data_IF_771903294158
#
_entry.id   IF_771903294158
#
_cell.length_a   1.000
_cell.length_b   1.000
_cell.length_c   1.000
_cell.angle_alpha   90.00
_cell.angle_beta   90.00
_cell.angle_gamma   90.00
#
_symmetry.space_group_name_H-M   'P 1'
#
loop_
_entity.id
_entity.type
_entity.pdbx_description
1 polymer ?
#
# COMPACT_ATOMS: atom_id res chain seq x y z
N UNK A 1 7.68 -3.19 -2.08
CA UNK A 1 9.16 -3.99 -1.70
C UNK A 1 9.49 -3.66 -0.62
N UNK A 2 8.24 -4.33 0.69
CA UNK A 2 9.60 -4.58 2.01
C UNK A 2 10.21 -5.72 1.64
N UNK A 3 11.59 -5.13 1.24
CA UNK A 3 12.16 -6.79 1.19
C UNK A 3 13.95 -5.28 0.80
N UNK A 4 14.91 -6.08 2.09
CA UNK A 4 14.90 -7.44 2.98
C UNK A 4 15.98 -6.97 3.27
N UNK A 5 15.52 -6.63 4.87
CA UNK A 5 16.15 -6.85 6.30
C UNK A 5 15.22 -7.45 7.24
N UNK A 6 14.04 -7.72 6.93
CA UNK A 6 13.27 -8.64 7.77
C UNK A 6 13.15 -9.55 7.48
N UNK A 7 13.11 -10.32 5.96
CA UNK A 7 12.26 -11.17 5.69
C UNK A 7 13.44 -12.47 5.81
N UNK A 8 14.75 -12.59 5.97
CA UNK A 8 15.23 -13.57 6.09
C UNK A 8 14.90 -15.10 6.75
N UNK A 9 14.09 -14.13 7.99
CA UNK A 9 13.75 -15.23 9.21
C UNK A 9 12.22 -15.22 9.00
N UNK A 10 11.01 -14.83 8.15
CA UNK A 10 9.76 -14.68 8.01
C UNK A 10 9.39 -15.39 6.55
N UNK A 11 10.32 -15.67 6.08
CA UNK A 11 9.82 -16.39 4.24
C UNK A 11 9.83 -17.83 4.97
N UNK A 12 10.18 -17.95 5.95
CA UNK A 12 9.95 -20.31 5.99
C UNK A 12 8.85 -20.51 6.78
N UNK A 13 8.12 -19.27 6.98
CA UNK A 13 6.60 -19.59 8.02
C UNK A 13 5.48 -19.39 7.25
N UNK A 14 5.75 -18.78 5.82
CA UNK A 14 4.18 -18.50 4.86
C UNK A 14 3.46 -19.82 4.09
N UNK A 15 4.14 -21.16 4.37
CA UNK A 15 3.94 -22.51 3.57
C UNK A 15 2.53 -22.66 4.46
N UNK A 16 1.38 -22.81 3.94
CA UNK A 16 0.16 -23.76 3.93
C UNK A 16 -0.52 -23.51 5.80
N UNK A 17 -1.61 -22.39 5.86
CA UNK A 17 -2.11 -22.26 6.82
C UNK A 17 -3.35 -22.47 6.29
N UNK A 18 -4.36 -23.36 5.97
CA UNK A 18 -5.55 -23.62 5.38
C UNK A 18 -6.48 -22.80 6.47
N UNK A 19 -7.18 -22.04 5.41
CA UNK A 19 -8.54 -21.39 5.81
C UNK A 19 -9.40 -22.39 6.97
N UNK A 20 -9.34 -21.51 7.96
CA UNK A 20 -10.27 -22.35 9.16
C UNK A 20 -11.01 -20.56 9.67
N UNK A 21 -12.38 -20.90 9.96
CA UNK A 21 -13.28 -19.84 10.88
C UNK A 21 -13.47 -18.47 10.40
N UNK A 22 -13.32 -18.20 9.75
CA UNK A 22 -14.04 -16.74 10.26
C UNK A 22 -15.26 -16.43 9.85
N UNK A 23 -15.44 -17.38 8.66
CA UNK A 23 -16.45 -16.69 7.85
C UNK A 23 -17.61 -16.94 8.61
N UNK A 24 -18.15 -17.49 9.88
CA UNK A 24 -19.24 -16.97 10.85
C UNK A 24 -19.41 -16.36 12.02
N UNK A 25 -18.65 -15.14 12.42
CA UNK A 25 -18.51 -14.00 12.46
C UNK A 25 -19.38 -13.07 12.49
N UNK A 26 -20.63 -12.83 12.91
CA UNK A 26 -21.79 -12.21 12.98
C UNK A 26 -21.76 -10.70 13.62
N UNK A 27 -21.30 -9.49 12.47
CA UNK A 27 -21.00 -8.27 13.44
C UNK A 27 -22.51 -7.73 13.87
N UNK A 28 -23.01 -7.02 15.14
CA UNK A 28 -24.18 -6.27 15.80
C UNK A 28 -23.38 -5.11 15.93
N UNK A 29 -24.14 -4.06 14.88
CA UNK A 29 -23.25 -2.84 14.59
C UNK A 29 -24.53 -1.70 15.79
N UNK A 30 -23.81 -1.30 16.61
CA UNK A 30 -24.77 0.00 17.57
C UNK A 30 -24.88 1.03 16.03
N UNK A 31 -25.67 1.91 15.94
CA UNK A 31 -25.84 3.32 14.88
C UNK A 31 -26.84 4.49 15.20
N UNK A 32 -26.62 5.45 15.23
CA UNK A 32 -27.08 6.26 15.71
C UNK A 32 -28.17 6.86 14.55
N UNK A 33 -28.29 6.43 12.82
CA UNK A 33 -29.38 6.49 12.17
C UNK A 33 -30.13 5.06 11.80
N UNK A 34 -30.78 4.64 12.30
CA UNK A 34 -31.51 3.84 11.81
C UNK A 34 -31.75 3.11 10.12
N UNK A 35 -31.12 2.50 9.81
CA UNK A 35 -30.44 1.45 8.33
C UNK A 35 -31.91 2.43 7.46
N UNK A 36 -32.04 3.21 6.70
CA UNK A 36 -32.57 3.78 5.24
C UNK A 36 -32.28 2.56 4.57
N UNK A 37 -33.58 2.58 3.97
CA UNK A 37 -33.55 1.55 2.47
C UNK A 37 -32.25 2.37 1.50
N UNK A 38 -31.11 1.05 1.09
CA UNK A 38 -29.99 1.84 0.06
C UNK A 38 -29.42 3.18 0.17
N UNK A 39 -28.46 3.27 0.96
CA UNK A 39 -27.83 4.53 1.32
C UNK A 39 -25.97 4.41 0.17
N UNK A 40 -26.57 5.33 -0.86
CA UNK A 40 -25.92 5.66 -1.85
C UNK A 40 -24.24 6.09 -1.66
N UNK A 41 -23.83 5.41 -0.51
CA UNK A 41 -22.51 5.49 0.10
C UNK A 41 -21.61 5.09 -1.07
N UNK A 42 -20.56 6.18 -1.17
CA UNK A 42 -19.55 6.00 -2.15
C UNK A 42 -18.02 5.71 -1.41
N UNK A 43 -17.89 6.04 -0.33
CA UNK A 43 -17.25 5.31 0.91
C UNK A 43 -17.67 4.76 2.15
N UNK A 44 -16.86 3.30 2.26
CA UNK A 44 -17.29 2.76 3.94
C UNK A 44 -15.47 2.80 4.58
N UNK A 45 -15.44 3.72 5.18
CA UNK A 45 -14.26 3.69 6.19
C UNK A 45 -14.23 2.64 7.55
N UNK A 46 -12.69 2.14 7.38
CA UNK A 46 -13.45 0.97 8.69
C UNK A 46 -12.23 1.51 9.59
N UNK A 47 -12.46 0.78 10.85
CA UNK A 47 -12.00 1.36 12.28
C UNK A 47 -11.80 0.60 13.41
N UNK A 48 -10.44 -0.72 13.13
CA UNK A 48 -10.43 -1.55 13.77
C UNK A 48 -9.82 -1.02 15.45
N UNK A 49 -10.24 -1.20 16.28
CA UNK A 49 -10.12 -0.46 17.67
C UNK A 49 -9.69 -1.43 18.92
N UNK A 50 -8.38 -1.59 19.33
CA UNK A 50 -7.99 -2.59 20.44
C UNK A 50 -7.80 -1.55 21.52
N UNK A 51 -7.83 -1.09 23.10
CA UNK A 51 -7.12 -0.07 23.56
C UNK A 51 -6.97 1.04 23.14
N UNK A 52 -8.11 2.00 22.81
CA UNK A 52 -7.49 3.45 21.85
C UNK A 52 -8.06 4.44 22.67
N UNK A 53 -8.72 4.29 23.98
CA UNK A 53 -9.26 5.58 24.66
C UNK A 53 -9.05 6.50 24.85
N UNK A 54 -8.13 7.04 24.98
CA UNK A 54 -7.22 8.39 24.67
C UNK A 54 -6.91 8.61 23.28
N UNK A 55 -7.47 8.06 21.97
CA UNK A 55 -7.23 8.79 20.84
C UNK A 55 -8.21 8.69 20.09
N UNK A 56 -9.26 7.48 20.26
CA UNK A 56 -10.56 7.56 19.60
C UNK A 56 -11.48 8.52 19.06
N UNK A 57 -11.37 9.28 20.17
CA UNK A 57 -12.20 10.44 20.35
C UNK A 57 -12.29 11.30 18.87
N UNK A 58 -10.67 11.54 19.15
CA UNK A 58 -9.70 12.53 18.37
C UNK A 58 -9.82 11.98 16.28
N UNK A 59 -9.47 10.97 17.02
CA UNK A 59 -9.78 9.54 15.64
C UNK A 59 -11.30 10.26 14.71
N UNK A 60 -12.06 9.94 15.30
CA UNK A 60 -13.59 9.85 15.24
C UNK A 60 -13.87 11.06 14.91
N UNK A 61 -13.45 12.75 15.53
CA UNK A 61 -13.51 14.08 14.96
C UNK A 61 -12.80 14.23 13.61
N UNK A 62 -12.00 13.38 13.41
CA UNK A 62 -11.34 13.42 12.19
C UNK A 62 -11.71 13.02 11.05
N UNK A 63 -12.33 11.91 11.30
CA UNK A 63 -13.42 11.10 10.84
C UNK A 63 -14.69 12.07 10.23
N UNK A 64 -15.24 12.45 10.90
CA UNK A 64 -16.43 13.47 10.98
C UNK A 64 -16.20 14.58 10.56
N UNK A 65 -15.08 15.13 10.32
CA UNK A 65 -15.11 16.88 10.26
C UNK A 65 -14.39 17.12 8.75
N UNK A 66 -15.08 15.84 8.03
CA UNK A 66 -14.40 15.85 5.86
C UNK A 66 -14.55 16.72 5.44
N UNK A 67 -13.98 17.12 4.41
CA UNK A 67 -14.06 18.43 3.67
C UNK A 67 -13.47 18.09 2.21
N UNK A 68 -14.24 18.60 1.35
CA UNK A 68 -13.95 18.49 -0.54
C UNK A 68 -12.91 18.94 -0.65
N UNK A 69 -12.43 19.26 -1.94
CA UNK A 69 -11.27 19.45 -2.32
C UNK A 69 -11.96 21.01 -2.42
N UNK A 70 -12.75 20.99 -2.37
CA UNK A 70 -13.24 23.15 -1.97
C UNK A 70 -12.93 23.24 -0.74
N UNK A 71 -12.78 23.23 0.27
CA UNK A 71 -12.74 22.82 1.43
C UNK A 71 -13.96 23.36 2.68
N UNK A 72 -15.06 22.49 1.43
CA UNK A 72 -16.46 22.70 1.61
C UNK A 72 -16.94 21.24 2.97
N UNK A 73 -17.68 21.08 3.94
CA UNK A 73 -17.60 20.06 4.31
C UNK A 73 -18.54 19.03 3.68
N UNK A 74 -18.11 17.32 3.41
CA UNK A 74 -18.77 16.77 2.80
C UNK A 74 -20.33 16.09 2.93
N UNK A 75 -21.08 16.27 2.42
CA UNK A 75 -21.83 15.55 2.62
C UNK A 75 -22.16 14.19 3.79
N UNK A 76 -23.30 14.46 4.54
CA UNK A 76 -22.77 12.95 5.51
C UNK A 76 -22.88 11.68 4.71
N UNK A 77 -24.23 12.25 3.70
CA UNK A 77 -24.46 10.19 2.92
C UNK A 77 -23.44 10.07 1.60
N UNK A 78 -22.57 10.68 1.68
CA UNK A 78 -21.23 10.02 1.09
C UNK A 78 -20.52 8.84 1.30
N UNK A 79 -20.48 8.94 2.86
CA UNK A 79 -19.26 7.95 3.40
C UNK A 79 -19.94 7.80 4.65
N UNK A 80 -19.66 6.15 5.03
CA UNK A 80 -20.39 5.79 6.32
C UNK A 80 -19.00 5.20 7.55
N UNK A 81 -18.74 5.10 8.25
CA UNK A 81 -17.49 5.09 9.45
C UNK A 81 -18.02 3.51 10.20
N UNK A 82 -16.92 2.30 10.23
CA UNK A 82 -17.55 0.78 10.59
C UNK A 82 -16.25 1.08 11.87
N UNK A 83 -16.68 1.08 13.05
CA UNK A 83 -15.98 0.78 14.09
C UNK A 83 -16.11 -0.34 14.57
N UNK A 84 -14.94 -1.14 14.76
CA UNK A 84 -14.71 -2.60 15.45
C UNK A 84 -13.93 -2.74 16.39
N UNK A 85 -14.47 -2.60 17.50
CA UNK A 85 -13.48 -2.68 18.79
C UNK A 85 -13.76 -4.22 19.46
N UNK A 86 -12.61 -4.53 19.35
CA UNK A 86 -12.05 -6.40 19.27
C UNK A 86 -11.30 -6.38 20.72
N UNK A 87 -11.70 -7.19 21.69
CA UNK A 87 -11.05 -7.58 23.18
C UNK A 87 -10.04 -6.44 23.37
N UNK A 88 -10.66 -5.62 23.93
CA UNK A 88 -10.48 -3.99 24.28
C UNK A 88 -10.86 -4.54 25.75
N UNK A 89 -10.00 -3.96 26.78
CA UNK A 89 -10.20 -3.77 28.03
C UNK A 89 -10.25 -2.42 28.75
N UNK A 90 -9.98 -1.67 27.94
CA UNK A 90 -10.28 0.31 28.45
C UNK A 90 -11.80 0.41 27.70
N UNK A 91 -12.14 2.02 28.23
CA UNK A 91 -13.15 2.43 27.68
C UNK A 91 -13.30 2.94 25.84
N UNK A 92 -12.66 2.73 25.30
CA UNK A 92 -12.48 2.53 23.88
C UNK A 92 -14.12 2.14 23.30
N UNK A 93 -15.00 1.03 23.77
CA UNK A 93 -16.30 0.98 23.27
C UNK A 93 -17.03 2.09 24.03
N UNK A 94 -16.76 2.10 25.21
CA UNK A 94 -18.13 3.16 25.56
C UNK A 94 -17.79 4.67 24.67
N UNK A 95 -16.71 5.06 24.63
CA UNK A 95 -16.32 6.45 23.92
C UNK A 95 -16.89 6.28 22.19
N UNK A 96 -17.28 5.02 21.84
CA UNK A 96 -17.46 5.18 20.87
C UNK A 96 -18.69 5.03 20.77
N UNK A 97 -19.56 4.41 21.51
CA UNK A 97 -20.83 4.67 21.49
C UNK A 97 -21.63 6.13 22.00
N UNK A 98 -20.86 6.54 22.95
CA UNK A 98 -21.31 7.75 23.12
C UNK A 98 -21.04 8.98 22.21
N UNK A 99 -19.77 8.56 21.55
CA UNK A 99 -19.82 9.61 20.20
C UNK A 99 -20.72 9.09 19.02
N UNK A 100 -21.49 7.89 19.08
CA UNK A 100 -22.77 8.11 17.95
C UNK A 100 -23.92 8.74 18.75
N UNK A 101 -24.22 8.60 20.01
CA UNK A 101 -24.90 9.32 20.76
C UNK A 101 -24.86 11.13 20.56
N UNK A 102 -23.64 11.55 20.83
CA UNK A 102 -23.10 12.96 20.53
C UNK A 102 -23.41 13.36 18.97
N UNK A 103 -23.05 13.38 17.99
CA UNK A 103 -23.26 13.16 16.87
C UNK A 103 -24.35 12.45 15.81
N UNK A 104 -25.82 12.22 16.33
CA UNK A 104 -26.05 11.40 15.69
C UNK A 104 -26.22 11.30 14.10
N UNK A 105 -26.21 12.63 13.43
CA UNK A 105 -26.12 12.76 12.02
C UNK A 105 -24.86 12.49 11.27
N UNK A 106 -23.80 12.24 11.96
CA UNK A 106 -22.75 11.45 11.66
C UNK A 106 -22.65 9.79 11.34
N UNK A 107 -22.80 9.35 10.05
CA UNK A 107 -23.21 7.55 10.10
C UNK A 107 -21.66 6.96 10.15
N UNK A 108 -21.94 6.90 11.86
CA UNK A 108 -21.33 5.89 12.98
C UNK A 108 -21.57 4.48 13.05
N UNK A 109 -21.34 3.33 12.43
CA UNK A 109 -21.73 2.51 13.10
C UNK A 109 -20.62 1.53 13.96
N UNK A 110 -20.86 1.14 15.33
CA UNK A 110 -19.59 0.60 16.11
C UNK A 110 -20.39 -0.98 16.55
N UNK A 111 -19.43 -1.60 16.51
CA UNK A 111 -19.36 -3.01 16.79
C UNK A 111 -18.27 -3.47 17.82
N UNK A 112 -18.62 -4.49 18.85
CA UNK A 112 -17.78 -5.45 19.89
C UNK A 112 -17.46 -6.01 19.84
N UNK A 113 -16.57 -7.19 19.73
CA UNK A 113 -16.81 -8.01 19.40
C UNK A 113 -15.84 -9.20 20.63
N UNK A 114 -15.55 -10.11 20.95
CA UNK A 114 -14.67 -11.08 21.76
C UNK A 114 -14.02 -12.24 20.95
N UNK A 115 -12.92 -12.19 20.43
CA UNK A 115 -12.46 -13.18 19.63
C UNK A 115 -11.69 -14.62 20.32
N UNK A 116 -11.32 -15.52 20.13
CA UNK A 116 -10.67 -16.51 20.86
C UNK A 116 -8.84 -15.99 20.67
N UNK A 117 -8.01 -16.28 21.68
CA UNK A 117 -6.93 -16.03 21.46
C UNK A 117 -6.06 -15.87 19.71
N UNK A 118 -6.08 -17.15 19.36
CA UNK A 118 -5.64 -17.48 17.89
C UNK A 118 -6.18 -16.70 17.02
N UNK A 119 -7.36 -16.17 17.21
CA UNK A 119 -8.13 -15.21 15.99
C UNK A 119 -8.27 -13.95 16.11
N UNK A 120 -7.72 -13.26 17.64
CA UNK A 120 -7.82 -12.13 17.81
C UNK A 120 -6.69 -11.43 17.56
N UNK A 121 -6.59 -10.93 16.35
CA UNK A 121 -5.37 -10.51 15.66
C UNK A 121 -5.83 -9.42 14.47
N UNK A 122 -4.72 -8.60 14.44
CA UNK A 122 -5.15 -7.79 13.71
C UNK A 122 -5.78 -7.76 12.15
N UNK A 123 -5.14 -8.78 11.31
CA UNK A 123 -5.54 -9.60 9.89
C UNK A 123 -7.04 -10.14 9.72
N UNK A 124 -7.87 -10.25 11.06
CA UNK A 124 -9.42 -11.05 11.23
C UNK A 124 -10.05 -9.78 11.36
N UNK A 125 -9.68 -8.98 12.34
CA UNK A 125 -10.66 -7.41 12.73
C UNK A 125 -10.39 -6.89 11.35
N UNK A 126 -9.68 -6.94 10.72
CA UNK A 126 -9.52 -5.89 9.54
C UNK A 126 -10.34 -6.58 8.05
N UNK A 127 -10.01 -8.10 8.23
CA UNK A 127 -10.94 -8.59 7.07
C UNK A 127 -12.53 -8.55 7.29
N UNK A 128 -12.85 -8.80 8.74
CA UNK A 128 -14.30 -8.50 8.72
C UNK A 128 -14.96 -7.45 8.88
N UNK A 129 -13.68 -6.57 9.10
CA UNK A 129 -14.28 -4.98 9.38
C UNK A 129 -14.63 -4.87 7.23
N UNK A 130 -13.60 -5.15 6.38
CA UNK A 130 -13.91 -5.03 5.20
C UNK A 130 -14.91 -6.01 4.49
N UNK A 131 -15.00 -7.52 4.70
CA UNK A 131 -16.45 -8.18 4.05
C UNK A 131 -17.52 -7.00 4.64
N UNK A 132 -17.56 -6.59 6.01
CA UNK A 132 -18.67 -5.63 5.98
C UNK A 132 -18.89 -4.40 5.20
N UNK A 133 -17.90 -3.81 5.02
CA UNK A 133 -17.90 -2.40 4.17
C UNK A 133 -17.89 -2.70 3.00
N UNK A 134 -17.69 -3.89 2.35
CA UNK A 134 -17.92 -5.09 0.61
C UNK A 134 -19.54 -5.22 0.75
N UNK A 135 -20.10 -5.84 1.78
CA UNK A 135 -21.05 -6.35 1.90
C UNK A 135 -22.01 -5.08 2.02
N UNK A 136 -21.96 -3.72 2.37
CA UNK A 136 -22.71 -2.45 2.48
C UNK A 136 -22.76 -1.68 1.46
N UNK A 137 -21.24 -1.38 0.44
CA UNK A 137 -21.64 -1.17 -0.81
C UNK A 137 -21.93 -1.59 -1.74
N UNK A 138 -21.74 -3.01 -1.70
CA UNK A 138 -22.44 -4.24 -2.85
C UNK A 138 -24.04 -3.83 -2.87
N UNK A 139 -24.86 -3.46 -2.00
CA UNK A 139 -25.80 -3.01 -1.72
C UNK A 139 -26.37 -1.75 -1.78
N UNK A 140 -25.20 -0.94 -2.22
CA UNK A 140 -25.65 0.63 -2.58
C UNK A 140 -25.82 0.71 -4.30
N UNK A 141 -26.58 1.60 -4.36
CA UNK A 141 -26.34 1.41 -5.81
C UNK A 141 -25.49 2.38 -6.45
N UNK A 142 -24.39 3.24 -5.64
CA UNK A 142 -23.00 3.82 -5.74
C UNK A 142 -22.35 3.46 -7.03
N UNK A 143 -21.53 3.93 -7.98
CA UNK A 143 -20.25 3.18 -8.77
C UNK A 143 -19.16 2.84 -8.14
N UNK A 144 -18.88 4.69 -7.52
CA UNK A 144 -17.19 3.62 -6.96
C UNK A 144 -16.74 3.19 -5.68
N UNK A 145 -17.87 3.00 -4.75
CA UNK A 145 -17.72 1.30 -3.78
C UNK A 145 -16.19 1.43 -3.34
N UNK A 146 -15.95 2.53 -2.52
CA UNK A 146 -14.65 2.10 -2.15
C UNK A 146 -14.29 2.00 -0.88
N UNK A 147 -14.00 1.01 -0.11
CA UNK A 147 -13.57 0.30 1.33
C UNK A 147 -12.34 1.26 1.66
N UNK A 148 -12.21 2.25 2.78
CA UNK A 148 -11.00 2.85 3.29
C UNK A 148 -10.80 2.97 4.47
N UNK A 149 -9.20 2.32 4.51
CA UNK A 149 -9.14 1.52 6.17
C UNK A 149 -7.93 2.52 6.81
N UNK A 150 -8.07 2.76 7.89
CA UNK A 150 -7.31 3.63 9.30
C UNK A 150 -7.60 2.92 10.59
N UNK A 151 -6.93 3.34 11.34
CA UNK A 151 -6.43 2.78 12.66
C UNK A 151 -7.23 3.14 13.71
N UNK A 152 -7.63 3.01 14.68
CA UNK A 152 -8.20 3.83 15.68
C UNK A 152 -7.49 5.17 16.46
N UNK A 153 -6.17 5.16 16.34
CA UNK A 153 -5.17 5.95 16.57
C UNK A 153 -4.48 6.58 16.19
N UNK A 154 -5.36 7.07 14.24
CA UNK A 154 -4.55 7.43 13.47
C UNK A 154 -5.94 9.02 13.33
N UNK A 155 -5.08 9.97 12.89
CA UNK A 155 -5.68 11.36 12.34
C UNK A 155 -5.77 11.53 11.71
N UNK A 156 -6.61 11.24 10.08
CA UNK A 156 -6.83 11.69 9.00
C UNK A 156 -6.74 13.29 8.43
N UNK A 157 -6.45 13.28 7.59
CA UNK A 157 -6.33 14.54 7.21
C UNK A 157 -7.95 14.99 6.31
N UNK A 158 -8.28 16.12 6.82
CA UNK A 158 -9.57 17.36 6.57
C UNK A 158 -9.70 16.70 5.32
N UNK A 159 -8.78 16.77 4.22
CA UNK A 159 -9.46 16.35 2.89
C UNK A 159 -9.51 15.08 2.39
N UNK A 160 -8.70 13.85 3.47
CA UNK A 160 -8.42 12.57 2.87
C UNK A 160 -9.77 11.67 2.40
N UNK A 161 -10.78 11.34 2.60
CA UNK A 161 -11.72 10.92 1.98
C UNK A 161 -11.88 11.76 0.20
N UNK A 162 -11.97 12.70 0.26
CA UNK A 162 -11.78 13.29 -1.23
C UNK A 162 -10.91 13.66 -1.95
N UNK A 163 -9.64 13.30 -1.37
CA UNK A 163 -8.53 12.75 -2.33
C UNK A 163 -8.67 11.61 -2.86
N UNK A 164 -9.36 10.80 -1.58
CA UNK A 164 -9.21 9.57 -2.30
C UNK A 164 -10.01 9.22 -3.17
N UNK A 165 -11.78 9.27 -3.43
CA UNK A 165 -11.87 9.65 -4.25
C UNK A 165 -11.50 9.95 -5.73
N UNK A 166 -10.96 11.42 -5.41
CA UNK A 166 -10.16 11.51 -6.40
C UNK A 166 -9.18 10.94 -7.34
N UNK A 167 -8.02 10.18 -6.30
CA UNK A 167 -7.67 8.96 -7.16
C UNK A 167 -8.48 7.96 -7.58
N UNK A 168 -9.35 7.77 -6.98
CA UNK A 168 -10.09 6.39 -7.68
C UNK A 168 -10.89 6.73 -9.05
N UNK A 169 -11.16 8.16 -8.99
CA UNK A 169 -12.44 8.84 -10.63
C UNK A 169 -11.20 9.20 -11.52
N UNK A 170 -9.35 8.68 -11.53
CA UNK A 170 -8.85 8.40 -12.33
C UNK A 170 -8.66 7.18 -12.91
N UNK A 171 -9.25 6.50 -12.33
CA UNK A 171 -9.18 5.00 -12.72
C UNK A 171 -8.09 4.18 -11.98
N UNK A 172 -7.92 4.57 -10.93
CA UNK A 172 -7.18 3.75 -9.86
C UNK A 172 -7.82 2.47 -9.12
N UNK A 173 -7.42 1.38 -8.89
CA UNK A 173 -8.70 0.80 -7.93
C UNK A 173 -8.00 0.47 -6.71
N UNK A 174 -6.89 1.27 -5.79
CA UNK A 174 -6.54 1.27 -5.04
C UNK A 174 -5.43 2.58 -4.96
N UNK A 175 -5.76 2.84 -2.98
CA UNK A 175 -4.57 4.14 -3.16
C UNK A 175 -3.75 3.67 -1.49
N UNK A 176 -2.89 3.79 -1.74
CA UNK A 176 -1.92 3.53 -0.78
C UNK A 176 -1.40 5.49 -0.33
N UNK A 177 -1.65 5.81 0.69
CA UNK A 177 -1.94 7.16 1.58
C UNK A 177 -0.64 7.46 2.49
N UNK A 178 -0.07 8.39 2.04
CA UNK A 178 1.23 9.23 3.32
C UNK A 178 1.06 8.75 4.73
N UNK A 179 1.61 8.18 5.40
CA UNK A 179 1.68 7.69 6.78
C UNK A 179 2.79 9.05 7.53
N UNK A 180 2.41 9.44 8.02
CA UNK A 180 3.16 10.97 8.64
C UNK A 180 3.12 10.00 10.18
N UNK A 181 4.25 10.25 10.98
CA UNK A 181 4.58 10.60 12.60
C UNK A 181 4.42 11.83 12.98
N UNK A 182 3.39 11.59 13.92
CA UNK A 182 3.45 12.79 14.58
C UNK A 182 4.84 13.04 15.05
N UNK A 183 5.59 14.24 15.70
CA UNK A 183 6.82 14.49 16.04
C UNK A 183 7.28 14.27 17.21
N UNK A 184 7.64 13.23 17.04
CA UNK A 184 8.55 12.84 18.53
C UNK A 184 9.49 13.29 18.46
N UNK A 185 10.78 14.45 19.32
CA UNK A 185 11.24 14.97 19.31
C UNK A 185 12.00 13.31 20.35
N UNK A 186 13.41 12.52 19.73
CA UNK A 186 14.14 11.74 20.11
C UNK A 186 14.71 10.82 19.58
N UNK A 187 15.81 10.04 20.27
CA UNK A 187 16.37 9.22 19.32
C UNK A 187 15.67 8.04 18.15
N UNK A 188 16.77 8.06 17.37
CA UNK A 188 16.18 7.20 15.88
C UNK A 188 15.40 8.22 15.04
N UNK A 189 15.76 9.26 15.16
CA UNK A 189 15.22 10.75 14.28
C UNK A 189 16.12 10.36 12.53
N UNK A 190 17.38 10.16 12.91
CA UNK A 190 18.73 10.75 11.88
C UNK A 190 18.48 9.29 11.24
N UNK A 191 17.98 8.04 11.35
CA UNK A 191 18.14 6.53 11.11
C UNK A 191 16.47 6.73 10.40
N UNK A 192 15.72 6.75 11.10
CA UNK A 192 14.10 7.16 10.21
C UNK A 192 14.30 7.97 8.88
N UNK A 193 14.97 9.60 9.36
CA UNK A 193 15.19 10.63 8.15
C UNK A 193 15.72 9.78 6.89
N UNK A 194 17.03 9.16 7.63
CA UNK A 194 17.92 8.14 6.18
C UNK A 194 16.80 7.15 5.65
N UNK A 195 16.34 6.56 6.03
CA UNK A 195 15.31 5.53 5.65
C UNK A 195 14.61 5.97 4.16
N UNK A 196 13.38 6.78 5.12
CA UNK A 196 12.59 7.77 4.04
C UNK A 196 13.44 8.29 2.86
N UNK A 197 14.23 9.06 3.41
CA UNK A 197 15.28 9.49 2.00
C UNK A 197 15.44 8.08 0.98
N UNK A 198 16.16 7.28 1.48
CA UNK A 198 16.31 5.86 0.74
C UNK A 198 15.23 5.40 -0.23
N UNK A 199 14.28 5.14 0.53
CA UNK A 199 12.91 4.80 -0.03
C UNK A 199 12.11 5.66 -0.85
N UNK A 200 12.35 7.02 -0.92
CA UNK A 200 11.46 8.37 -1.56
C UNK A 200 12.97 8.22 -2.77
N UNK A 201 13.97 8.27 -2.67
CA UNK A 201 15.03 7.99 -4.24
C UNK A 201 14.61 6.76 -4.64
N UNK A 202 14.82 5.72 -4.55
CA UNK A 202 14.45 4.04 -4.81
C UNK A 202 12.80 4.07 -5.54
N UNK A 203 11.78 4.95 -5.06
CA UNK A 203 10.48 5.43 -5.64
C UNK A 203 10.94 6.02 -6.89
N UNK A 204 11.52 6.88 -6.78
CA UNK A 204 12.07 7.54 -7.61
C UNK A 204 12.48 6.80 -9.11
N UNK A 205 13.64 6.31 -8.56
CA UNK A 205 14.51 5.23 -9.49
C UNK A 205 13.61 4.19 -10.11
N UNK A 206 12.74 3.51 -9.46
CA UNK A 206 11.57 2.74 -10.09
C UNK A 206 11.07 3.30 -10.84
N UNK A 207 10.45 4.14 -10.95
CA UNK A 207 9.46 5.47 -11.79
C UNK A 207 10.20 5.82 -13.01
N UNK A 208 11.70 6.04 -12.77
CA UNK A 208 12.48 6.27 -14.03
C UNK A 208 12.32 4.50 -15.04
N UNK A 209 12.71 4.00 -14.11
CA UNK A 209 13.17 2.31 -14.88
C UNK A 209 12.14 1.66 -15.39
N UNK A 210 10.85 1.60 -14.27
CA UNK A 210 9.50 0.87 -14.65
C UNK A 210 8.26 1.52 -14.67
N UNK A 211 8.35 2.80 -15.47
CA UNK A 211 7.33 3.77 -15.24
C UNK A 211 5.54 3.31 -15.30
N UNK A 212 4.69 3.35 -14.37
CA UNK A 212 3.61 2.97 -14.41
C UNK A 212 2.59 4.22 -14.42
N UNK A 213 1.55 4.06 -15.66
CA UNK A 213 0.48 5.39 -16.00
C UNK A 213 -0.27 5.50 -14.70
N UNK A 214 -0.60 4.38 -13.69
CA UNK A 214 -1.56 5.10 -12.84
C UNK A 214 -0.52 4.93 -11.48
N UNK A 215 0.34 5.40 -11.14
CA UNK A 215 1.37 5.32 -10.24
C UNK A 215 2.44 6.53 -11.10
N UNK A 216 1.93 7.37 -11.09
CA UNK A 216 3.58 8.64 -11.74
C UNK A 216 4.44 9.12 -11.29
N UNK A 217 5.22 9.88 -10.65
CA UNK A 217 6.27 10.34 -9.99
C UNK A 217 5.70 12.00 -9.77
N UNK A 218 5.18 12.18 -8.84
CA UNK A 218 5.93 12.00 -6.96
C UNK A 218 4.42 10.53 -6.95
N UNK A 219 5.51 10.13 -6.04
CA UNK A 219 4.84 8.76 -5.39
C UNK A 219 5.69 8.24 -4.51
N UNK A 220 5.32 7.51 -3.44
CA UNK A 220 6.01 7.09 -2.46
C UNK A 220 6.11 5.25 -2.39
N UNK A 221 6.30 4.87 -1.19
CA UNK A 221 6.43 3.16 -1.56
C UNK A 221 5.18 2.76 0.02
N UNK A 222 4.54 3.59 0.13
CA UNK A 222 3.81 2.69 0.99
C UNK A 222 2.57 2.64 0.91
N UNK A 223 2.13 1.31 1.25
CA UNK A 223 0.71 0.72 1.08
C UNK A 223 0.65 0.28 2.25
N UNK A 224 -0.16 0.61 3.53
CA UNK A 224 -0.52 0.08 4.86
C UNK A 224 -1.67 -0.15 5.72
N UNK A 225 -2.10 -0.74 6.09
CA UNK A 225 -3.44 -0.92 6.88
C UNK A 225 -4.13 0.67 7.25
N UNK A 226 -3.37 1.55 7.98
CA UNK A 226 -3.58 2.39 8.81
C UNK A 226 -3.80 3.88 7.62
N UNK A 227 -3.81 3.61 6.52
CA UNK A 227 -3.82 4.67 5.43
C UNK A 227 -3.80 3.99 3.67
N UNK A 228 -5.50 3.12 3.35
CA UNK A 228 -5.25 2.48 2.13
C UNK A 228 -6.63 2.16 1.96
N UNK A 229 -6.68 2.99 0.50
CA UNK A 229 -8.13 2.17 -0.10
C UNK A 229 -8.36 1.30 -0.97
N UNK A 230 -9.15 0.80 -1.50
CA UNK A 230 -9.62 -0.15 -2.41
C UNK A 230 -10.82 0.10 -2.79
N UNK A 231 -11.23 -0.13 -4.21
CA UNK A 231 -12.72 -0.34 -4.73
C UNK A 231 -12.89 -1.81 -4.46
N UNK A 232 -14.32 -2.01 -3.86
CA UNK A 232 -15.07 -3.28 -3.70
C UNK A 232 -14.87 -4.09 -4.75
N UNK A 233 -14.82 -3.75 -6.06
CA UNK A 233 -14.79 -4.86 -7.15
C UNK A 233 -13.29 -5.30 -7.55
N UNK A 234 -12.63 -4.38 -6.66
CA UNK A 234 -10.77 -5.14 -6.86
C UNK A 234 -10.65 -5.66 -5.37
N UNK A 235 -11.04 -5.61 -4.21
CA UNK A 235 -11.35 -6.21 -3.20
C UNK A 235 -11.92 -7.49 -3.29
N UNK A 236 -12.92 -8.12 -4.14
CA UNK A 236 -13.42 -9.11 -4.44
C UNK A 236 -12.47 -9.80 -5.15
N UNK A 237 -11.67 -9.53 -6.39
CA UNK A 237 -11.11 -10.08 -7.13
C UNK A 237 -9.70 -9.87 -6.68
N UNK A 238 -9.27 -9.64 -6.44
CA UNK A 238 -8.11 -9.90 -5.18
C UNK A 238 -7.88 -11.08 -4.51
N UNK A 239 -9.46 -11.66 -3.96
CA UNK A 239 -9.76 -12.56 -2.76
C UNK A 239 -10.09 -12.32 -1.83
N UNK A 240 -10.11 -10.69 -1.68
CA UNK A 240 -10.44 -10.15 -0.06
C UNK A 240 -8.81 -10.38 0.55
N UNK A 241 -8.95 -9.76 1.42
CA UNK A 241 -8.38 -9.59 2.71
C UNK A 241 -7.52 -10.53 3.20
N UNK A 242 -6.09 -11.19 2.94
CA UNK A 242 -5.75 -12.61 3.79
C UNK A 242 -6.23 -12.58 5.03
N UNK A 243 -5.89 -13.69 5.75
CA UNK A 243 -6.27 -13.84 7.55
C UNK A 243 -4.80 -14.36 7.94
N UNK A 244 -3.81 -13.41 8.39
CA UNK A 244 -2.85 -13.72 8.55
C UNK A 244 -2.48 -12.76 10.21
N UNK A 245 -1.56 -13.42 11.01
CA UNK A 245 -1.52 -12.77 11.86
C UNK A 245 -0.61 -11.41 12.28
N UNK A 246 0.22 -11.82 11.40
CA UNK A 246 1.00 -10.10 10.95
C UNK A 246 1.10 -9.68 9.74
N UNK A 247 0.96 -8.39 9.74
CA UNK A 247 1.57 -8.06 7.82
C UNK A 247 0.34 -8.20 6.97
N UNK A 248 -0.97 -7.92 7.79
CA UNK A 248 -2.28 -8.74 6.89
C UNK A 248 -2.20 -7.94 5.97
N UNK A 249 -1.88 -6.29 5.45
CA UNK A 249 -1.62 -5.33 4.78
C UNK A 249 -0.84 -5.59 3.85
N UNK A 250 0.38 -5.68 4.12
CA UNK A 250 1.62 -6.65 2.94
C UNK A 250 1.20 -7.66 2.25
N UNK A 251 0.30 -8.58 2.78
CA UNK A 251 -0.23 -9.64 2.23
C UNK A 251 -1.13 -9.56 1.29
N UNK A 252 -2.27 -8.60 1.18
CA UNK A 252 -3.13 -7.84 0.35
C UNK A 252 -2.67 -6.86 -0.24
N UNK A 253 -1.64 -5.81 0.21
CA UNK A 253 -1.05 -5.38 -0.99
C UNK A 253 -0.35 -6.66 -1.94
N UNK A 254 0.18 -7.22 -1.71
CA UNK A 254 0.21 -8.49 -2.53
C UNK A 254 -0.53 -9.22 -3.70
N UNK A 255 -1.37 -9.39 -2.69
CA UNK A 255 -2.82 -10.22 -3.50
C UNK A 255 -3.28 -9.19 -4.61
N UNK A 256 -3.08 -7.89 -4.06
CA UNK A 256 -3.78 -6.31 -5.37
C UNK A 256 -3.02 -6.21 -6.57
N UNK A 257 -1.35 -6.40 -6.36
CA UNK A 257 -0.91 -6.64 -7.04
C UNK A 257 -0.42 -7.77 -8.27
N UNK A 258 -0.38 -8.80 -7.96
CA UNK A 258 -0.77 -10.20 -8.35
C UNK A 258 -1.86 -9.94 -9.09
N UNK A 259 -3.01 -9.21 -9.16
CA UNK A 259 -3.96 -9.03 -9.77
C UNK A 259 -3.84 -7.94 -10.77
N UNK A 260 -3.27 -7.29 -10.88
CA UNK A 260 -2.43 -6.21 -11.52
C UNK A 260 -3.43 -4.87 -11.86
N UNK A 261 -3.79 -4.98 -10.15
CA UNK A 261 -4.41 -3.51 -9.57
C UNK A 261 -3.75 -2.48 -9.53
N UNK A 262 -4.51 -1.06 -10.77
CA UNK A 262 -3.72 0.02 -10.87
C UNK A 262 -3.68 0.62 -9.33
N UNK A 263 -2.55 0.72 -8.26
CA UNK A 263 -2.26 1.20 -7.08
C UNK A 263 -1.79 2.90 -7.08
N UNK A 264 -2.69 3.98 -6.65
CA UNK A 264 -1.77 4.72 -6.81
C UNK A 264 -1.27 4.71 -5.38
N UNK A 265 -0.19 5.72 -5.30
CA UNK A 265 0.66 5.71 -3.67
C UNK A 265 0.78 7.16 -4.20
N UNK A 266 -0.40 7.75 -3.13
CA UNK A 266 -0.77 9.70 -3.44
C UNK A 266 -0.32 10.20 -2.10
N UNK A 267 0.68 10.85 -2.39
CA UNK A 267 1.14 12.23 -1.20
C UNK A 267 -0.18 13.29 -0.90
N UNK A 268 -1.07 13.15 -1.79
CA UNK A 268 -2.31 13.89 -1.34
C UNK A 268 -3.48 13.22 -0.21
N UNK A 269 -3.38 12.18 -0.18
CA UNK A 269 -3.87 11.20 1.20
C UNK A 269 -2.59 11.14 2.09
N UNK A 270 -2.88 11.92 3.19
CA UNK A 270 -2.32 11.78 4.48
C UNK A 270 -3.12 11.23 5.76
N UNK A 271 -2.12 10.69 6.64
CA UNK A 271 -2.74 10.24 8.10
C UNK A 271 -1.46 10.96 8.97
N UNK A 272 -1.82 10.79 9.98
CA UNK A 272 -1.02 11.16 11.24
C UNK A 272 -1.31 10.17 12.42
N UNK A 273 -0.35 9.07 12.58
CA UNK A 273 -0.51 8.23 13.47
C UNK A 273 0.38 8.47 14.72
N UNK A 274 0.29 8.57 15.76
CA UNK A 274 0.80 7.72 17.03
C UNK A 274 2.35 6.95 16.63
N UNK A 275 4.02 7.61 17.47
CA UNK A 275 5.02 6.85 17.06
C UNK A 275 4.44 5.70 18.54
N UNK A 276 3.92 4.74 18.54
CA UNK A 276 3.93 3.73 19.34
C UNK A 276 4.97 3.23 19.36
N UNK A 277 5.67 3.71 20.70
CA UNK A 277 7.03 2.89 20.91
C UNK A 277 6.87 1.44 21.63
N UNK A 278 5.16 1.31 22.05
CA UNK A 278 4.62 -0.12 22.85
C UNK A 278 4.06 -1.14 21.37
N UNK A 279 4.69 -0.93 20.08
CA UNK A 279 4.01 -1.82 19.40
C UNK A 279 4.05 -3.38 19.72
N UNK A 280 2.98 -3.91 19.89
CA UNK A 280 3.13 -5.30 20.95
C UNK A 280 3.00 -5.94 19.51
N UNK A 281 3.71 -6.08 18.51
CA UNK A 281 3.37 -6.57 17.22
C UNK A 281 5.06 -7.01 17.23
N UNK A 282 5.49 -8.32 17.11
CA UNK A 282 6.66 -9.15 17.16
C UNK A 282 7.88 -8.33 15.82
N UNK A 283 6.73 -7.65 14.82
CA UNK A 283 7.01 -7.27 12.99
C UNK A 283 6.26 -5.92 12.98
N UNK A 284 6.96 -5.01 12.17
CA UNK A 284 5.85 -3.32 11.92
C UNK A 284 6.84 -2.35 12.38
N UNK A 285 6.43 -0.94 11.60
CA UNK A 285 6.36 0.33 11.78
C UNK A 285 7.27 0.55 13.67
N UNK A 286 6.98 0.35 14.73
CA UNK A 286 6.90 0.11 15.45
C UNK A 286 8.08 -0.23 15.96
N UNK A 287 8.27 -1.55 15.96
CA UNK A 287 9.42 -2.68 16.22
C UNK A 287 10.95 -1.77 15.25
N UNK A 288 10.68 -1.44 13.70
CA UNK A 288 12.04 -0.38 13.23
C UNK A 288 12.34 0.66 13.69
N UNK A 289 11.07 1.17 14.71
CA UNK A 289 11.98 2.52 15.15
C UNK A 289 12.53 2.25 16.05
N UNK A 290 12.02 0.80 17.28
CA UNK A 290 12.75 0.58 18.33
C UNK A 290 14.24 0.23 17.80
N UNK A 291 14.48 -0.50 17.12
CA UNK A 291 15.63 -1.15 16.28
C UNK A 291 16.47 0.34 15.56
N UNK A 292 16.15 1.21 14.88
CA UNK A 292 16.59 2.26 14.83
C UNK A 292 16.95 3.04 15.94
N UNK A 293 16.44 3.14 16.73
CA UNK A 293 16.86 3.74 18.26
C UNK A 293 17.74 2.49 18.90
N UNK A 294 18.01 1.42 19.28
CA UNK A 294 19.15 1.18 20.04
C UNK A 294 20.51 0.76 18.78
N UNK A 295 19.83 0.62 17.13
CA UNK A 295 21.29 0.77 16.56
C UNK A 295 21.95 2.48 16.47
N UNK A 296 21.45 3.57 16.90
CA UNK A 296 21.56 5.15 16.62
C UNK A 296 22.55 4.79 18.09
N UNK A 297 21.79 4.24 19.38
CA UNK A 297 22.95 4.32 20.77
C UNK A 297 23.66 3.76 20.75
N UNK A 298 23.81 2.61 19.61
CA UNK A 298 25.24 1.75 19.78
C UNK A 298 25.96 2.32 18.47
N UNK A 299 25.82 3.20 18.05
CA UNK A 299 26.55 3.76 16.39
C UNK A 299 26.49 2.85 15.34
N UNK A 300 25.08 1.78 15.43
CA UNK A 300 25.94 0.75 13.98
C UNK A 300 25.27 1.48 12.81
N UNK A 301 26.12 1.32 11.67
CA UNK A 301 26.08 1.57 10.74
C UNK A 301 24.66 0.71 9.63
N UNK A 302 23.27 1.87 9.50
CA UNK A 302 22.18 0.86 8.80
C UNK A 302 22.64 0.61 7.33
N UNK A 303 22.53 -0.58 6.94
CA UNK A 303 22.77 -1.51 6.34
C UNK A 303 21.39 -1.57 5.34
N UNK A 304 21.84 -1.57 3.91
CA UNK A 304 20.68 -1.37 2.84
C UNK A 304 20.41 -2.73 1.54
N UNK A 305 20.13 -3.22 0.74
CA UNK A 305 20.24 -3.58 -0.38
C UNK A 305 20.66 -2.90 -1.25
N UNK A 306 21.95 -3.67 -2.06
CA UNK A 306 22.91 -3.23 -3.57
C UNK A 306 21.83 -2.43 -4.09
N UNK A 307 22.12 -1.12 -4.43
CA UNK A 307 20.96 -0.43 -5.61
C UNK A 307 21.38 -0.87 -6.77
N UNK A 308 21.98 -1.31 -7.30
CA UNK A 308 22.58 -1.80 -8.82
C UNK A 308 21.79 -3.08 -8.45
N UNK A 309 21.45 -4.40 -7.65
CA UNK A 309 20.70 -4.59 -7.67
C UNK A 309 19.11 -4.14 -7.41
N UNK A 310 18.46 -3.69 -6.84
CA UNK A 310 17.60 -3.20 -7.33
C UNK A 310 17.09 -2.53 -8.55
N UNK A 311 18.12 -1.62 -9.14
CA UNK A 311 18.08 -1.02 -10.46
C UNK A 311 17.59 -2.07 -11.35
N UNK A 312 18.35 -3.32 -11.32
CA UNK A 312 18.61 -4.02 -12.37
C UNK A 312 17.09 -4.86 -12.59
N UNK A 313 16.61 -5.17 -11.13
CA UNK A 313 15.31 -5.94 -10.67
C UNK A 313 14.30 -4.44 -11.39
N UNK A 314 14.65 -3.60 -10.91
CA UNK A 314 13.67 -2.37 -11.92
C UNK A 314 13.38 -2.71 -13.64
N UNK A 315 14.62 -2.94 -14.04
CA UNK A 315 14.37 -2.95 -15.55
C UNK A 315 14.04 -4.57 -16.23
N UNK A 316 14.29 -5.41 -15.18
CA UNK A 316 13.72 -6.97 -15.98
C UNK A 316 12.35 -6.84 -15.37
N UNK A 317 11.95 -5.99 -14.33
CA UNK A 317 10.55 -5.77 -14.43
C UNK A 317 9.93 -4.85 -15.36
N UNK A 318 10.13 -4.13 -15.83
CA UNK A 318 10.02 -3.18 -16.80
C UNK A 318 9.81 -4.09 -18.54
N UNK A 319 11.13 -4.85 -18.25
CA UNK A 319 11.32 -5.53 -19.69
C UNK A 319 10.17 -6.68 -19.82
N UNK A 320 10.51 -7.20 -18.84
CA UNK A 320 9.31 -8.55 -18.94
C UNK A 320 7.85 -8.01 -19.04
N UNK A 321 7.51 -6.85 -18.52
CA UNK A 321 5.86 -6.24 -18.27
C UNK A 321 5.26 -6.14 -19.86
N UNK A 322 6.70 -4.99 -20.58
CA UNK A 322 6.46 -5.10 -21.81
C UNK A 322 6.60 -6.59 -23.10
N UNK A 323 7.13 -7.02 -22.50
CA UNK A 323 6.61 -8.39 -23.53
C UNK A 323 5.65 -9.45 -23.06
N UNK A 324 5.31 -9.23 -21.96
CA UNK A 324 4.03 -9.71 -21.35
C UNK A 324 2.88 -9.00 -22.73
N UNK A 325 3.02 -7.84 -21.60
CA UNK A 325 1.66 -6.88 -22.70
C UNK A 325 1.97 -7.05 -23.77
N UNK A 326 2.68 -7.20 -24.80
CA UNK A 326 2.98 -7.08 -26.02
C UNK A 326 2.48 -8.74 -26.76
N UNK A 327 2.78 -9.86 -25.93
CA UNK A 327 2.21 -11.20 -25.61
C UNK A 327 0.60 -10.79 -26.19
N UNK A 328 0.12 -10.50 -24.89
CA UNK A 328 -1.54 -10.61 -24.48
C UNK A 328 -2.20 -9.36 -25.54
N UNK A 329 -1.41 -8.71 -26.09
CA UNK A 329 -2.12 -7.67 -27.71
C UNK A 329 -2.11 -8.42 -28.30
N UNK A 330 -0.94 -8.94 -29.07
CA UNK A 330 -0.69 -9.04 -30.33
C UNK A 330 0.02 -10.92 -30.87
N UNK A 331 -0.13 -11.46 -29.16
CA UNK A 331 0.43 -12.99 -29.27
C UNK A 331 1.70 -12.94 -30.53
N UNK A 332 2.69 -11.86 -29.73
CA UNK A 332 4.28 -11.75 -30.36
C UNK A 332 4.90 -11.14 -29.37
N UNK A 333 5.79 -11.90 -29.15
CA UNK A 333 7.50 -12.24 -28.46
C UNK A 333 8.55 -11.86 -29.18
N UNK A 334 9.20 -10.90 -28.64
CA UNK A 334 10.16 -10.66 -29.89
C UNK A 334 11.27 -11.61 -29.18
N UNK A 335 11.87 -12.75 -29.96
CA UNK A 335 12.59 -13.67 -29.84
C UNK A 335 13.98 -12.94 -29.82
N UNK A 336 14.28 -12.10 -30.38
CA UNK A 336 15.77 -11.37 -30.61
C UNK A 336 16.02 -11.09 -29.09
N UNK A 337 15.20 -9.95 -29.06
CA UNK A 337 15.51 -8.92 -27.62
C UNK A 337 15.47 -10.03 -26.71
N UNK A 338 14.06 -11.23 -26.32
CA UNK A 338 14.25 -12.02 -25.30
C UNK A 338 15.70 -12.32 -24.65
N UNK A 339 15.98 -13.08 -26.30
CA UNK A 339 17.33 -13.71 -25.83
C UNK A 339 18.56 -13.04 -25.62
N UNK A 340 18.59 -12.30 -25.98
CA UNK A 340 19.98 -10.92 -25.51
C UNK A 340 19.36 -10.51 -24.04
N UNK A 341 18.24 -10.24 -23.61
CA UNK A 341 17.93 -10.12 -22.22
C UNK A 341 18.16 -11.27 -21.48
N UNK A 342 17.97 -12.65 -21.67
CA UNK A 342 18.07 -13.62 -20.98
C UNK A 342 19.39 -13.90 -20.84
N UNK A 343 20.22 -14.01 -22.33
CA UNK A 343 22.18 -14.02 -21.81
C UNK A 343 22.14 -12.45 -20.68
N UNK A 344 22.12 -11.48 -21.05
CA UNK A 344 22.70 -10.67 -19.97
C UNK A 344 22.06 -10.58 -18.44
N UNK A 345 21.14 -11.03 -18.24
CA UNK A 345 20.64 -11.40 -16.91
C UNK A 345 20.62 -13.06 -16.33
N UNK A 346 20.97 -14.32 -17.10
CA UNK A 346 22.19 -15.50 -16.89
C UNK A 346 20.63 -15.96 -16.45
N UNK A 347 19.54 -15.88 -17.35
CA UNK A 347 18.44 -16.42 -17.27
C UNK A 347 18.22 -17.44 -18.58
N UNK A 348 16.71 -18.48 -18.44
CA UNK A 348 16.28 -19.60 -19.33
C UNK A 348 15.33 -18.92 -20.25
N UNK A 349 15.67 -18.71 -21.05
CA UNK A 349 14.88 -17.50 -21.74
C UNK A 349 13.55 -18.60 -22.42
N UNK A 350 13.68 -19.89 -22.58
CA UNK A 350 12.51 -20.51 -22.86
C UNK A 350 11.62 -20.77 -21.24
N UNK A 351 12.03 -20.80 -20.56
CA UNK A 351 10.85 -20.68 -19.14
C UNK A 351 10.54 -19.32 -19.45
N UNK A 352 11.04 -18.42 -19.52
CA UNK A 352 10.62 -16.74 -19.60
C UNK A 352 9.06 -16.85 -20.15
N UNK A 353 9.25 -17.26 -21.84
CA UNK A 353 8.64 -17.43 -22.93
C UNK A 353 7.55 -18.09 -22.39
N UNK A 354 7.21 -20.03 -21.58
CA UNK A 354 6.08 -20.20 -21.17
C UNK A 354 5.59 -19.32 -20.15
N UNK A 355 6.10 -19.15 -19.18
CA UNK A 355 5.70 -18.38 -18.06
C UNK A 355 5.09 -16.88 -18.58
N UNK A 356 5.77 -16.41 -19.02
CA UNK A 356 4.77 -15.41 -19.97
C UNK A 356 3.19 -15.62 -20.76
N UNK A 357 3.44 -16.84 -21.25
CA UNK A 357 2.36 -17.49 -22.23
C UNK A 357 1.10 -17.66 -21.20
N UNK A 358 1.69 -18.45 -20.04
CA UNK A 358 0.74 -18.66 -18.73
C UNK A 358 0.33 -18.24 -18.01
N UNK A 359 0.43 -16.66 -18.22
CA UNK A 359 0.19 -15.49 -16.75
C UNK A 359 -0.77 -14.78 -17.48
N UNK A 360 -1.91 -15.04 -16.54
CA UNK A 360 -3.19 -14.04 -16.83
C UNK A 360 -2.96 -12.93 -16.49
N UNK A 361 -2.02 -12.78 -15.48
CA UNK A 361 -1.80 -11.66 -15.02
C UNK A 361 -0.34 -10.89 -14.45
N UNK A 362 0.09 -10.26 -15.12
CA UNK A 362 1.88 -9.76 -15.02
C UNK A 362 2.01 -9.60 -13.43
N UNK A 363 1.29 -9.49 -12.59
CA UNK A 363 1.71 -9.48 -10.88
C UNK A 363 1.82 -11.28 -10.98
N UNK A 364 0.90 -11.77 -10.98
CA UNK A 364 1.13 -13.25 -10.91
C UNK A 364 2.84 -13.88 -11.23
N UNK A 365 3.12 -13.18 -12.58
CA UNK A 365 4.11 -13.55 -13.35
C UNK A 365 5.52 -13.47 -12.81
N UNK A 366 5.41 -12.09 -12.20
CA UNK A 366 6.63 -11.47 -11.71
C UNK A 366 6.98 -12.19 -10.65
N UNK A 367 5.60 -12.36 -9.73
CA UNK A 367 5.95 -13.31 -8.07
C UNK A 367 6.59 -13.93 -8.15
N UNK A 368 6.01 -15.06 -9.29
CA UNK A 368 6.73 -16.59 -9.56
C UNK A 368 7.63 -16.22 -10.38
N UNK A 369 8.32 -15.43 -10.81
CA UNK A 369 9.40 -15.32 -11.49
C UNK A 369 10.84 -14.25 -10.25
N UNK A 370 10.34 -14.00 -9.53
CA UNK A 370 11.01 -13.64 -8.38
C UNK A 370 10.97 -14.40 -7.34
N UNK A 371 10.45 -14.88 -7.10
CA UNK A 371 10.65 -16.12 -6.27
C UNK A 371 11.52 -17.02 -7.06
N UNK A 372 11.54 -17.18 -7.89
CA UNK A 372 11.82 -18.48 -8.78
C UNK A 372 13.71 -17.99 -9.22
N UNK A 373 14.12 -16.36 -9.52
CA UNK A 373 14.72 -15.79 -10.40
C UNK A 373 15.57 -15.27 -9.19
N UNK A 374 14.65 -15.64 -7.51
CA UNK A 374 15.48 -14.74 -6.63
C UNK A 374 16.74 -15.65 -6.59
N UNK A 375 16.77 -17.22 -6.67
CA UNK A 375 17.63 -18.27 -6.42
C UNK A 375 18.99 -17.96 -7.85
N UNK A 376 18.84 -17.25 -8.81
CA UNK A 376 19.76 -16.98 -9.91
C UNK A 376 19.92 -15.46 -9.83
N UNK A 377 19.51 -14.20 -9.94
CA UNK A 377 19.44 -12.86 -10.19
C UNK A 377 19.91 -12.76 -8.32
N UNK A 378 19.27 -13.37 -7.05
CA UNK A 378 20.10 -13.00 -5.79
C UNK A 378 20.97 -13.98 -5.42
N UNK A 379 21.89 -14.62 -6.10
CA UNK A 379 22.64 -15.53 -5.76
C UNK A 379 24.16 -15.45 -4.51
N UNK A 380 23.96 -13.78 -4.70
CA UNK A 380 24.15 -13.41 -3.13
C UNK A 380 23.50 -11.87 -2.94
N UNK A 381 22.36 -12.18 -2.04
CA UNK A 381 22.16 -10.21 -1.77
C UNK A 381 23.25 -9.65 -1.07
N UNK A 382 23.52 -8.54 -1.79
CA UNK A 382 24.93 -7.92 -1.14
C UNK A 382 24.01 -6.88 -0.53
N UNK A 383 24.60 -6.46 0.61
CA UNK A 383 24.19 -5.15 1.33
C UNK A 383 25.19 -4.42 1.42
N UNK A 384 24.64 -2.94 1.62
CA UNK A 384 25.84 -1.36 1.42
C UNK A 384 24.81 -0.65 2.57
N UNK A 385 25.91 0.19 2.79
CA UNK A 385 25.66 1.17 4.05
C UNK A 385 24.48 1.86 3.17
N UNK A 386 23.50 2.29 3.76
CA UNK A 386 22.65 3.54 3.58
C UNK A 386 22.78 4.73 2.89
N UNK A 387 23.96 5.48 3.31
CA UNK A 387 24.84 6.37 3.08
C UNK A 387 25.15 6.75 1.95
N UNK A 388 25.77 5.21 1.38
CA UNK A 388 26.45 5.14 0.09
C UNK A 388 25.25 4.55 -0.90
N UNK A 389 24.49 3.74 -0.65
CA UNK A 389 23.34 3.74 -1.37
C UNK A 389 22.37 4.90 -2.10
N UNK A 390 22.28 6.36 -1.00
CA UNK A 390 21.76 7.15 -0.80
C UNK A 390 22.15 8.28 -2.09
N UNK A 391 23.68 8.03 -1.92
CA UNK A 391 24.19 8.99 -2.63
C UNK A 391 24.35 7.93 -4.59
N UNK A 392 24.30 6.88 -4.48
CA UNK A 392 24.43 6.31 -5.77
C UNK A 392 23.09 6.67 -6.62
N UNK A 393 21.85 6.90 -5.53
CA UNK A 393 20.54 6.48 -6.28
C UNK A 393 20.63 8.15 -6.79
N UNK A 394 21.11 9.08 -5.91
CA UNK A 394 21.14 10.55 -6.20
C UNK A 394 21.86 10.77 -7.28
N UNK A 395 22.86 9.95 -8.02
CA UNK A 395 23.66 10.38 -8.64
C UNK A 395 23.08 9.69 -9.96
N UNK A 396 22.45 8.65 -9.86
CA UNK A 396 21.65 8.23 -10.98
C UNK A 396 20.33 9.03 -11.34
N UNK A 397 19.53 8.91 -10.71
CA UNK A 397 17.89 10.07 -10.93
C UNK A 397 18.92 11.52 -11.52
N UNK A 398 20.09 11.99 -10.99
CA UNK A 398 20.73 13.18 -11.76
C UNK A 398 21.20 13.00 -13.05
N UNK A 399 21.59 11.69 -13.39
CA UNK A 399 22.04 11.48 -15.23
C UNK A 399 20.73 11.30 -15.91
N UNK A 400 19.65 10.50 -14.99
CA UNK A 400 18.81 10.74 -15.88
C UNK A 400 18.21 11.52 -16.22
N UNK A 401 17.84 12.55 -15.29
CA UNK A 401 17.29 14.25 -15.73
C UNK A 401 17.93 14.78 -16.81
N UNK A 402 19.24 14.47 -16.40
CA UNK A 402 20.10 15.07 -18.07
C UNK A 402 19.72 14.39 -19.40
N UNK A 403 19.98 12.87 -18.91
CA UNK A 403 19.65 12.49 -20.31
C UNK A 403 18.47 12.52 -20.84
N UNK A 404 17.17 12.56 -19.90
CA UNK A 404 16.19 13.07 -20.49
C UNK A 404 15.81 14.49 -21.18
N UNK A 405 16.65 15.55 -20.71
CA UNK A 405 16.58 16.83 -20.96
C UNK A 405 17.47 16.99 -22.53
N UNK A 406 18.42 16.47 -22.68
CA UNK A 406 19.32 16.06 -23.97
C UNK A 406 18.20 15.70 -24.60
N UNK A 407 17.77 14.76 -24.87
CA UNK A 407 17.03 14.22 -25.78
C UNK A 407 15.73 15.01 -26.02
N UNK A 408 15.15 15.71 -25.45
CA UNK A 408 14.07 16.82 -25.59
C UNK A 408 14.79 17.89 -26.22
N UNK A 409 16.12 18.41 -26.42
CA UNK A 409 16.98 19.49 -26.67
C UNK A 409 17.46 18.87 -27.89
N UNK A 410 17.32 17.93 -28.20
CA UNK A 410 17.62 17.37 -29.76
C UNK A 410 16.10 16.75 -30.63
N UNK A 411 15.26 16.96 -30.01
CA UNK A 411 13.90 16.99 -30.76
C UNK A 411 13.59 17.95 -30.97
N UNK A 412 13.99 19.04 -30.39
CA UNK A 412 13.91 20.47 -30.76
C UNK A 412 14.52 21.01 -31.99
N UNK A 413 15.58 20.27 -32.42
CA UNK A 413 16.49 20.39 -33.70
C UNK A 413 15.75 19.15 -34.67
N UNK A 414 14.90 19.16 -35.56
CA UNK A 414 14.85 19.32 -36.15
C UNK A 414 14.91 20.10 -37.10
N UNK A 415 15.81 19.83 -38.29
CA UNK A 415 15.96 21.56 -39.34
C UNK A 415 14.91 21.19 -40.31
N UNK A 416 13.97 22.74 -40.29
CA UNK A 416 12.84 22.84 -41.02
C UNK A 416 13.50 22.82 -42.68
N UNK A 417 13.20 22.34 -43.22
CA UNK A 417 13.71 22.24 -44.70
C UNK A 417 12.87 22.99 -45.90
N UNK A 418 13.32 23.92 -45.71
CA UNK A 418 12.39 24.91 -46.99
C UNK A 418 12.85 23.95 -48.13
N UNK A 419 12.01 23.39 -48.74
CA UNK A 419 11.72 23.30 -50.28
C UNK A 419 11.50 24.47 -50.68
N UNK A 420 12.59 25.26 -51.50
CA UNK A 420 12.38 25.82 -52.98
C UNK A 420 12.08 24.61 -53.83
N UNK A 421 11.24 25.43 -54.55
CA UNK A 421 10.92 25.43 -55.79
C UNK A 421 9.55 26.02 -56.22
#
# INVERSE_FOLDING_TARGET
MIVGQSLSKSETLVTKVQSSKVENVTLSFYSGRKDCAANAYEVCVIVPVRNEANHLYQTLDALRLQVGLNCMPLPPDIYEVLVLVNNSSDDSCQIARQYVADFPDFNLSVANIHLDESQAHIGTVRRLLMDEAYKRLTRSFSQKRIIASTDGDTLVDSQWISQIIAEIDKGNDAVGGRILTRRESGNGRAYHLRDVTYRCLLAQAECILDPQIHNPYPCHHQYFGANMAVTADMYQQAGRLPVVPFLEDVAFHKALVDHDAKIRNSFSVKVYTSSRKDGRVAVGFSEQLRRWQNEEKIYQTQMVEDVQVLLDMFRVRNFLRKSWSSYQQNQKIDAHDLEQFAIMFDMDCELIKAKIVEAKHFGQFWHAFSETTAKSLHRTVTFQPIKQAILQLRKFIKNADFISSQRNLNDNFQPVSYVRV
#
